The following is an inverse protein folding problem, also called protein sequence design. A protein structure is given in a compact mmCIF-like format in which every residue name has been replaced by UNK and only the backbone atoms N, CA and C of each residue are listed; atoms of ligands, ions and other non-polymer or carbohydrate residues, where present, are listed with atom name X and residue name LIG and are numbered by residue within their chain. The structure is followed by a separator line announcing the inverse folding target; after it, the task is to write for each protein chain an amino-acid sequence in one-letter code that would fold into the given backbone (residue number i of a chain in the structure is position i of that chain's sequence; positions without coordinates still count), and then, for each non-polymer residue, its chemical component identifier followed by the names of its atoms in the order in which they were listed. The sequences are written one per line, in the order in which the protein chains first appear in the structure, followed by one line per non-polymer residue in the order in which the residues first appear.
data_IF_674462384691
#
_entry.id   IF_674462384691
#
_cell.length_a   1.000
_cell.length_b   1.000
_cell.length_c   1.000
_cell.angle_alpha   90.00
_cell.angle_beta   90.00
_cell.angle_gamma   90.00
#
_symmetry.space_group_name_H-M   'P 1'
#
loop_
_entity.id
_entity.type
_entity.pdbx_description
1 polymer ?
#
# COMPACT_ATOMS: atom_id res chain seq x y z
N UNK A 1 11.97 -6.15 -7.40
CA UNK A 1 10.86 -7.24 -6.81
C UNK A 1 10.55 -8.29 -7.48
N UNK A 2 10.70 -7.98 -9.04
CA UNK A 2 10.33 -9.52 -9.75
C UNK A 2 11.28 -9.24 -10.88
N UNK A 3 11.52 -10.38 -11.63
CA UNK A 3 12.70 -10.17 -12.89
C UNK A 3 11.98 -9.27 -14.17
N UNK A 4 12.11 -9.13 -15.21
CA UNK A 4 11.95 -8.52 -16.06
C UNK A 4 11.63 -6.75 -15.60
N UNK A 5 12.61 -6.33 -14.80
CA UNK A 5 12.47 -4.39 -13.93
C UNK A 5 11.17 -4.79 -13.71
N UNK A 6 10.56 -5.50 -12.64
CA UNK A 6 9.59 -5.20 -11.73
C UNK A 6 8.40 -4.88 -13.26
N UNK A 7 8.46 -5.88 -14.20
CA UNK A 7 7.32 -6.10 -15.22
C UNK A 7 7.25 -5.20 -16.00
N UNK A 8 8.00 -4.28 -16.09
CA UNK A 8 8.49 -2.62 -16.83
C UNK A 8 9.13 -3.18 -18.26
N UNK A 9 9.76 -4.55 -18.33
CA UNK A 9 10.59 -4.95 -19.80
C UNK A 9 10.15 -6.15 -20.57
N UNK A 10 9.49 -7.33 -19.24
CA UNK A 10 9.22 -8.55 -19.76
C UNK A 10 7.93 -9.02 -18.55
N UNK A 11 7.13 -9.55 -18.83
CA UNK A 11 6.19 -10.79 -17.80
C UNK A 11 7.25 -10.88 -17.10
N UNK A 12 6.81 -10.77 -15.55
CA UNK A 12 7.76 -11.48 -14.52
C UNK A 12 7.24 -13.01 -14.40
N UNK A 13 8.21 -13.23 -14.54
CA UNK A 13 8.21 -15.15 -13.83
C UNK A 13 8.97 -15.56 -12.91
N UNK A 14 9.36 -15.02 -11.69
CA UNK A 14 10.06 -14.96 -10.50
C UNK A 14 9.66 -13.79 -9.43
N UNK A 15 9.63 -13.94 -8.64
CA UNK A 15 10.56 -13.00 -7.32
C UNK A 15 11.39 -12.96 -6.91
N UNK A 16 12.16 -11.75 -6.41
CA UNK A 16 13.56 -11.66 -6.08
C UNK A 16 13.41 -11.90 -4.65
N UNK A 17 12.44 -11.87 -3.68
CA UNK A 17 12.54 -11.58 -1.92
C UNK A 17 13.92 -12.15 -1.21
N UNK A 18 14.21 -13.99 -2.27
CA UNK A 18 15.36 -14.20 -1.09
C UNK A 18 16.67 -14.24 -1.84
N UNK A 19 16.96 -13.29 -2.90
CA UNK A 19 17.74 -13.14 -3.96
C UNK A 19 18.34 -11.29 -3.45
N UNK A 20 16.92 -10.46 -2.67
CA UNK A 20 17.88 -9.43 -2.41
C UNK A 20 18.00 -9.02 -0.95
N UNK A 21 18.84 -8.65 -1.02
CA UNK A 21 19.60 -8.33 0.75
C UNK A 21 19.15 -7.50 1.08
N UNK A 22 17.95 -6.32 0.81
CA UNK A 22 17.64 -5.20 1.93
C UNK A 22 16.20 -6.02 2.04
N UNK A 23 15.37 -7.06 1.53
CA UNK A 23 14.57 -7.57 1.93
C UNK A 23 14.85 -9.04 3.20
N UNK A 24 15.37 -9.65 2.64
CA UNK A 24 16.04 -10.48 3.79
C UNK A 24 16.22 -9.72 5.20
N UNK A 25 17.15 -8.43 5.22
CA UNK A 25 17.88 -7.62 5.92
C UNK A 25 16.53 -7.38 7.04
N UNK A 26 15.45 -6.69 6.41
CA UNK A 26 13.90 -6.19 6.96
C UNK A 26 13.63 -7.05 7.73
N UNK A 27 13.20 -8.53 7.01
CA UNK A 27 12.45 -9.62 7.48
C UNK A 27 13.54 -9.61 9.08
N UNK A 28 14.59 -10.21 8.93
CA UNK A 28 15.63 -10.29 10.17
C UNK A 28 15.11 -9.29 11.58
N UNK A 29 15.23 -8.12 10.71
CA UNK A 29 15.01 -6.84 11.99
C UNK A 29 13.96 -7.32 12.67
N UNK A 30 12.68 -7.40 11.53
CA UNK A 30 11.29 -8.15 12.06
C UNK A 30 11.00 -8.99 12.65
N UNK A 31 11.87 -9.77 12.57
CA UNK A 31 11.46 -10.78 13.35
C UNK A 31 12.36 -10.35 14.73
N UNK A 32 13.97 -9.95 14.53
CA UNK A 32 14.11 -9.76 15.82
C UNK A 32 13.37 -8.77 16.92
N UNK A 33 12.32 -8.15 16.11
CA UNK A 33 11.20 -6.99 16.71
C UNK A 33 10.45 -7.45 17.20
N UNK A 34 9.83 -8.78 16.65
CA UNK A 34 9.09 -9.45 17.28
C UNK A 34 9.40 -10.31 18.65
N UNK A 35 10.73 -10.97 18.14
CA UNK A 35 11.40 -11.61 19.74
C UNK A 35 11.46 -10.52 21.08
N UNK A 36 11.68 -9.45 20.50
CA UNK A 36 11.74 -8.31 21.96
C UNK A 36 10.26 -7.91 22.18
N UNK A 37 9.14 -8.27 21.84
CA UNK A 37 8.32 -7.38 21.76
C UNK A 37 8.02 -6.31 21.52
N UNK A 38 8.95 -5.70 20.44
CA UNK A 38 8.41 -3.94 19.88
C UNK A 38 7.29 -4.31 18.58
N UNK A 39 7.53 -5.59 18.16
CA UNK A 39 6.73 -5.39 16.87
C UNK A 39 5.56 -7.02 17.28
N UNK A 40 4.57 -6.30 16.65
CA UNK A 40 3.15 -7.30 16.82
C UNK A 40 2.59 -7.90 16.04
N UNK A 41 2.45 -9.08 15.81
CA UNK A 41 1.54 -9.69 14.26
C UNK A 41 0.28 -10.24 14.88
N UNK A 42 -0.84 -9.42 14.39
CA UNK A 42 -1.82 -9.68 14.73
C UNK A 42 -2.90 -10.34 13.68
N UNK A 43 -2.53 -11.23 12.95
CA UNK A 43 -3.44 -11.75 12.07
C UNK A 43 -3.28 -11.07 10.34
N UNK A 44 -3.98 -12.03 9.42
CA UNK A 44 -3.85 -11.34 7.91
C UNK A 44 -5.07 -10.90 7.94
N UNK A 45 -6.21 -10.81 8.34
CA UNK A 45 -7.47 -9.59 8.26
C UNK A 45 -7.23 -8.41 8.26
N UNK A 46 -8.05 -7.32 7.27
CA UNK A 46 -7.81 -6.36 7.48
C UNK A 46 -8.62 -6.07 8.59
N UNK A 47 -7.59 -4.95 9.39
CA UNK A 47 -7.92 -4.14 10.14
C UNK A 47 -7.57 -4.86 11.99
N UNK A 48 -7.37 -6.43 11.66
CA UNK A 48 -6.52 -7.44 13.03
C UNK A 48 -5.65 -6.24 13.69
N UNK A 49 -4.59 -5.38 13.40
CA UNK A 49 -3.51 -4.88 13.39
C UNK A 49 -4.14 -3.87 14.00
N UNK A 50 -5.21 -3.22 13.82
CA UNK A 50 -5.88 -1.83 14.07
C UNK A 50 -6.28 -1.71 15.63
N UNK A 51 -6.91 -3.00 16.64
CA UNK A 51 -7.16 -2.96 17.30
C UNK A 51 -6.58 -2.32 18.68
N UNK A 52 -5.21 -3.10 18.45
CA UNK A 52 -4.06 -2.63 19.73
C UNK A 52 -3.52 -1.18 19.74
N UNK A 53 -3.76 -0.32 18.32
CA UNK A 53 -3.69 0.88 18.21
C UNK A 53 -4.81 1.52 18.58
N UNK A 54 -5.88 1.25 18.65
CA UNK A 54 -7.45 1.73 19.15
C UNK A 54 -7.35 2.12 20.40
N UNK A 55 -6.65 0.53 21.23
CA UNK A 55 -6.70 0.31 22.49
C UNK A 55 -5.92 0.98 23.19
N UNK A 56 -4.86 1.84 22.75
CA UNK A 56 -3.38 2.31 22.83
C UNK A 56 -2.43 1.42 23.78
N UNK A 57 -2.28 0.26 23.56
CA UNK A 57 -1.36 -0.63 23.78
C UNK A 57 -0.30 -1.11 22.55
N UNK A 58 -0.47 -0.25 21.46
CA UNK A 58 0.59 -0.07 20.02
C UNK A 58 0.86 1.41 20.09
N UNK A 59 2.03 2.07 20.15
CA UNK A 59 2.20 2.99 19.69
C UNK A 59 2.36 3.53 18.58
N UNK A 60 2.43 2.99 17.41
CA UNK A 60 3.00 2.62 15.73
C UNK A 60 1.63 1.63 15.24
N UNK A 61 1.21 2.18 14.37
CA UNK A 61 0.52 1.35 13.21
C UNK A 61 0.37 1.57 11.96
N UNK A 62 1.02 0.56 11.26
CA UNK A 62 1.14 0.49 9.86
C UNK A 62 -0.27 0.12 9.09
N UNK A 63 -0.75 1.15 8.42
CA UNK A 63 -2.33 0.68 7.61
C UNK A 63 -2.40 1.69 6.40
N UNK A 64 -3.52 1.09 5.46
CA UNK A 64 -4.36 2.41 4.28
C UNK A 64 -4.23 3.67 5.09
N UNK A 65 -3.77 4.84 3.85
CA UNK A 65 -4.47 6.08 4.78
C UNK A 65 -5.78 6.03 4.73
N UNK A 66 -6.92 5.15 3.88
CA UNK A 66 -8.60 5.52 4.01
C UNK A 66 -8.74 4.83 5.99
N UNK A 67 -7.96 4.55 6.54
CA UNK A 67 -8.07 3.82 7.82
C UNK A 67 -8.22 5.38 8.57
N UNK A 68 -7.82 6.96 7.98
CA UNK A 68 -7.95 8.04 9.38
C UNK A 68 -9.05 8.30 9.37
N UNK A 69 -10.22 8.36 8.39
CA UNK A 69 -11.47 8.39 8.59
C UNK A 69 -12.24 7.99 9.77
N UNK A 70 -11.77 6.47 9.89
CA UNK A 70 -12.53 5.81 10.71
C UNK A 70 -11.74 5.57 12.19
N UNK A 71 -9.97 6.78 12.34
CA UNK A 71 -9.72 6.69 13.03
C UNK A 71 -10.21 8.24 14.13
N UNK A 72 -10.08 9.17 12.84
CA UNK A 72 -11.09 10.24 14.15
C UNK A 72 -11.97 10.41 14.50
N UNK A 73 -11.82 10.67 15.93
CA UNK A 73 -12.74 10.66 16.77
C UNK A 73 -12.71 9.38 17.50
N UNK A 74 -11.92 8.63 17.26
CA UNK A 74 -11.96 7.01 18.06
C UNK A 74 -10.66 7.09 18.91
N UNK A 75 -9.42 7.29 18.14
CA UNK A 75 -8.26 7.16 19.09
C UNK A 75 -7.92 9.18 18.95
N UNK A 76 -7.68 9.15 20.39
CA UNK A 76 -7.14 10.87 20.77
C UNK A 76 -6.15 11.07 20.28
N UNK A 77 -5.20 12.21 19.91
CA UNK A 77 -3.69 12.73 19.66
C UNK A 77 -3.17 11.85 19.17
N UNK A 78 -3.66 11.02 17.75
CA UNK A 78 -2.67 10.58 17.05
C UNK A 78 -2.05 11.17 15.56
N UNK A 79 -1.44 11.05 15.26
CA UNK A 79 -0.48 11.49 13.90
C UNK A 79 -0.80 10.75 12.78
N UNK A 80 -0.80 10.91 11.17
CA UNK A 80 -0.12 10.25 9.98
C UNK A 80 1.04 10.86 9.78
N UNK A 81 2.05 10.25 9.53
CA UNK A 81 3.19 10.59 8.43
C UNK A 81 3.81 9.69 7.26
N UNK A 82 4.67 9.61 7.23
CA UNK A 82 5.58 8.73 5.78
C UNK A 82 5.83 7.68 6.74
N UNK A 83 5.76 6.52 5.87
CA UNK A 83 6.33 5.17 6.36
C UNK A 83 7.42 4.96 5.90
N UNK A 84 8.43 4.60 7.26
CA UNK A 84 9.74 5.17 7.39
C UNK A 84 10.41 3.86 6.78
N UNK A 85 11.69 4.37 6.43
CA UNK A 85 13.00 3.89 5.57
C UNK A 85 13.86 2.70 6.22
N UNK A 86 14.50 2.16 5.49
CA UNK A 86 15.82 2.00 5.96
C UNK A 86 17.13 2.85 5.46
N UNK A 87 18.12 3.95 6.15
CA UNK A 87 18.75 4.35 5.33
C UNK A 87 19.87 4.03 5.21
N UNK A 88 20.35 2.90 5.54
CA UNK A 88 21.36 1.81 5.15
C UNK A 88 20.97 1.56 3.87
N UNK A 89 19.82 1.32 3.17
CA UNK A 89 19.24 0.68 2.08
C UNK A 89 19.37 1.67 1.03
N UNK A 90 18.18 3.18 1.29
CA UNK A 90 18.17 4.01 0.68
C UNK A 90 19.22 4.97 0.86
N UNK A 91 20.45 5.16 1.16
CA UNK A 91 21.58 6.15 1.48
C UNK A 91 20.83 7.22 1.63
N UNK A 92 19.99 7.46 3.28
CA UNK A 92 19.21 8.30 3.62
C UNK A 92 18.59 9.34 2.86
N UNK A 93 17.82 8.32 1.57
CA UNK A 93 16.80 9.41 0.98
C UNK A 93 15.73 8.82 0.85
N UNK A 94 14.58 9.52 1.31
CA UNK A 94 13.31 9.01 1.02
C UNK A 94 12.56 8.40 -0.28
N UNK A 95 11.93 7.50 -0.69
CA UNK A 95 11.54 7.36 -1.66
C UNK A 95 9.35 7.26 -1.78
N UNK A 96 9.20 7.42 -2.75
CA UNK A 96 7.46 7.55 -3.18
C UNK A 96 7.38 6.14 -2.50
N UNK A 97 5.87 5.92 -1.61
CA UNK A 97 5.57 4.71 -1.84
C UNK A 97 4.57 4.68 -3.47
N UNK A 98 3.83 3.66 -3.82
CA UNK A 98 3.55 3.59 -4.85
C UNK A 98 1.90 3.12 -4.04
N UNK A 99 0.89 4.13 -5.47
CA UNK A 99 -0.61 4.21 -4.88
C UNK A 99 -1.24 2.30 -5.17
N UNK A 100 -2.05 2.00 -3.95
CA UNK A 100 -2.50 1.10 -3.69
C UNK A 100 -4.24 1.59 -3.95
N UNK A 101 -5.27 0.80 -4.40
CA UNK A 101 -6.73 1.49 -3.99
C UNK A 101 -7.67 1.10 -4.75
N UNK A 102 -8.44 1.49 -4.99
CA UNK A 102 -9.90 1.05 -5.75
C UNK A 102 -9.78 1.80 -7.01
N UNK A 103 -10.62 1.54 -8.05
CA UNK A 103 -10.92 2.65 -9.51
C UNK A 103 -12.69 2.26 -9.78
N UNK A 104 -12.72 3.00 -10.15
CA UNK A 104 -14.29 2.99 -10.76
C UNK A 104 -13.92 1.90 -12.03
N UNK A 105 -14.67 1.69 -12.39
CA UNK A 105 -14.71 0.72 -13.92
C UNK A 105 -16.13 0.43 -14.47
N UNK A 106 -16.29 1.20 -15.88
CA UNK A 106 -17.37 1.29 -16.62
C UNK A 106 -17.45 -0.31 -17.32
N UNK A 107 -18.97 -1.01 -16.95
CA UNK A 107 -19.05 -2.53 -17.88
C UNK A 107 -19.58 -1.80 -19.31
N UNK A 108 -18.90 -3.06 -20.13
CA UNK A 108 -19.86 -2.83 -21.64
C UNK A 108 -21.19 -3.43 -21.80
N UNK A 109 -22.07 -2.98 -22.85
CA UNK A 109 -23.36 -3.53 -22.41
C UNK A 109 -24.04 -2.93 -22.29
N UNK A 110 -24.04 -1.74 -21.71
CA UNK A 110 -25.01 -0.37 -21.44
C UNK A 110 -25.68 0.16 -22.71
N UNK A 111 -26.88 0.84 -22.41
CA UNK A 111 -27.15 1.55 -23.53
C UNK A 111 -26.65 3.21 -23.72
N UNK A 112 -26.65 3.88 -24.62
CA UNK A 112 -26.07 4.85 -25.06
C UNK A 112 -26.51 6.03 -23.76
N UNK A 113 -28.07 5.87 -23.54
CA UNK A 113 -28.01 6.77 -22.23
C UNK A 113 -27.70 6.52 -20.94
N UNK A 114 -27.54 5.13 -20.79
CA UNK A 114 -26.87 4.76 -19.56
C UNK A 114 -25.44 5.65 -19.57
N UNK A 115 -24.78 5.48 -20.49
CA UNK A 115 -22.83 5.39 -20.55
C UNK A 115 -23.24 7.18 -20.46
N UNK A 116 -24.14 7.49 -20.84
CA UNK A 116 -24.06 9.26 -21.12
C UNK A 116 -24.65 9.79 -19.59
N UNK A 117 -25.32 8.86 -18.36
CA UNK A 117 -25.71 8.63 -16.90
C UNK A 117 -24.36 8.49 -16.46
N UNK A 118 -23.39 7.69 -17.02
CA UNK A 118 -22.78 7.59 -16.42
C UNK A 118 -21.54 8.44 -16.45
N UNK A 119 -21.24 9.33 -17.47
CA UNK A 119 -20.23 9.93 -17.76
C UNK A 119 -20.79 11.10 -16.87
N UNK A 120 -21.71 11.40 -16.62
CA UNK A 120 -22.08 12.95 -16.09
C UNK A 120 -21.62 12.45 -13.74
N UNK A 121 -22.01 11.17 -13.89
CA UNK A 121 -21.01 10.87 -12.78
C UNK A 121 -19.96 10.72 -12.93
N UNK A 122 -19.21 10.34 -13.22
CA UNK A 122 -17.56 10.57 -13.34
C UNK A 122 -17.60 12.09 -13.19
N UNK A 123 -18.05 12.89 -13.83
CA UNK A 123 -17.86 13.75 -14.05
C UNK A 123 -18.08 14.48 -12.37
N UNK A 124 -19.35 14.09 -12.17
CA UNK A 124 -19.32 14.64 -10.45
C UNK A 124 -18.30 14.22 -9.71
N UNK A 125 -18.09 13.52 -9.91
CA UNK A 125 -16.98 12.41 -8.76
C UNK A 125 -15.72 13.24 -9.04
N UNK A 126 -15.49 13.60 -10.19
CA UNK A 126 -14.35 13.85 -10.49
C UNK A 126 -14.12 15.53 -9.89
N UNK A 127 -15.43 16.12 -9.68
CA UNK A 127 -15.22 17.63 -8.87
C UNK A 127 -14.67 17.89 -8.72
N UNK A 128 -13.71 19.36 -8.44
CA UNK A 128 -13.01 19.44 -7.09
C UNK A 128 -13.66 19.47 -5.88
N UNK A 129 -14.50 19.82 -5.76
CA UNK A 129 -15.41 20.00 -4.20
C UNK A 129 -15.92 18.06 -3.59
N UNK A 130 -16.09 17.33 -4.65
CA UNK A 130 -16.36 15.94 -4.44
C UNK A 130 -15.03 15.14 -3.92
N UNK A 131 -14.11 15.39 -4.88
CA UNK A 131 -12.58 14.74 -4.67
C UNK A 131 -12.20 15.26 -3.45
N UNK A 132 -12.32 16.63 -2.88
CA UNK A 132 -11.96 17.10 -1.55
C UNK A 132 -13.07 16.92 -0.71
N UNK A 133 -14.12 16.82 -1.23
CA UNK A 133 -15.25 16.06 0.11
C UNK A 133 -14.84 14.54 0.68
N UNK A 134 -14.48 13.89 -0.53
CA UNK A 134 -13.84 12.62 -0.30
C UNK A 134 -12.38 11.80 0.18
N UNK A 135 -11.81 12.97 -0.16
CA UNK A 135 -10.91 13.50 0.60
C UNK A 135 -10.65 13.77 2.28
N UNK A 136 -11.41 14.57 2.22
CA UNK A 136 -11.55 14.75 4.09
C UNK A 136 -12.17 13.46 4.85
N UNK A 137 -13.20 13.41 3.90
CA UNK A 137 -14.05 11.60 4.64
C UNK A 137 -13.39 10.35 5.31
N UNK A 138 -12.44 10.52 3.95
CA UNK A 138 -11.93 9.26 3.82
C UNK A 138 -10.95 8.89 4.24
N UNK A 139 -9.84 10.09 4.20
CA UNK A 139 -8.57 10.02 4.49
C UNK A 139 -7.81 9.61 3.19
N UNK A 140 -8.18 8.90 1.98
CA UNK A 140 -7.68 8.98 0.87
C UNK A 140 -7.11 10.39 0.21
N UNK A 141 -6.13 10.14 -0.18
CA UNK A 141 -5.57 11.29 -1.33
C UNK A 141 -6.59 11.78 -2.07
N UNK A 142 -6.31 13.17 -2.37
CA UNK A 142 -6.90 13.66 -3.49
C UNK A 142 -6.85 13.62 -4.63
N UNK A 143 -7.44 12.97 -5.82
CA UNK A 143 -7.12 12.72 -6.98
C UNK A 143 -6.84 13.33 -8.50
N UNK A 144 -7.43 14.26 -7.87
CA UNK A 144 -8.06 15.45 -9.30
C UNK A 144 -6.66 16.93 -8.57
N UNK A 145 -6.23 17.52 -9.66
CA UNK A 145 -4.91 19.15 -9.47
C UNK A 145 -6.74 19.96 -9.14
N UNK A 146 -7.49 19.84 -9.61
CA UNK A 146 -8.85 20.99 -8.97
C UNK A 146 -9.10 20.65 -7.68
N UNK A 147 -9.07 19.64 -7.16
CA UNK A 147 -9.31 18.85 -5.63
C UNK A 147 -8.33 19.43 -5.10
N UNK A 148 -7.01 18.99 -5.37
CA UNK A 148 -5.62 19.68 -4.36
C UNK A 148 -5.45 21.06 -4.33
N UNK A 149 -5.68 21.95 -5.71
CA UNK A 149 -5.99 23.16 -5.55
C UNK A 149 -7.31 23.95 -4.59
N UNK A 150 -8.03 23.59 -4.37
CA UNK A 150 -9.15 23.80 -3.79
C UNK A 150 -8.98 23.54 -2.30
N UNK A 151 -8.47 22.16 -2.15
CA UNK A 151 -7.90 21.90 -0.44
C UNK A 151 -6.71 23.22 0.06
N UNK A 152 -5.84 23.79 -1.05
CA UNK A 152 -5.07 24.49 -0.40
C UNK A 152 -5.09 25.99 -0.82
N UNK A 153 -6.71 26.47 -0.88
CA UNK A 153 -7.27 27.86 -1.01
C UNK A 153 -7.99 28.15 -0.13
N UNK A 154 -8.57 26.74 0.50
CA UNK A 154 -9.21 27.03 1.65
C UNK A 154 -8.68 26.62 3.02
N UNK A 155 -6.96 26.22 2.75
CA UNK A 155 -6.05 26.47 3.75
C UNK A 155 -6.83 25.05 4.33
N UNK A 156 -7.21 23.74 4.07
CA UNK A 156 -7.70 22.76 4.45
C UNK A 156 -6.41 22.23 4.93
N UNK A 157 -5.34 21.68 4.42
CA UNK A 157 -4.65 21.50 5.08
C UNK A 157 -3.96 21.78 6.55
N UNK A 158 -4.26 22.71 6.78
CA UNK A 158 -3.45 23.50 7.99
C UNK A 158 -4.48 22.80 9.37
N UNK A 159 -6.03 23.11 9.11
CA UNK A 159 -6.86 22.13 9.65
C UNK A 159 -6.66 20.61 10.13
N UNK A 160 -5.90 20.25 8.66
CA UNK A 160 -5.88 18.58 9.01
C UNK A 160 -4.75 18.23 8.60
N UNK A 161 -3.40 18.41 8.94
CA UNK A 161 -2.15 17.87 8.82
C UNK A 161 -1.42 16.92 8.14
N UNK A 162 -2.36 16.15 8.96
CA UNK A 162 -2.17 14.64 8.54
C UNK A 162 -2.82 13.87 7.02
N UNK A 163 -3.43 14.84 6.25
CA UNK A 163 -4.27 14.52 4.96
C UNK A 163 -2.87 14.66 3.65
N UNK A 164 -2.27 15.70 4.38
CA UNK A 164 -0.76 16.29 3.65
C UNK A 164 0.36 15.11 3.62
N UNK A 165 0.41 14.16 4.45
CA UNK A 165 1.37 13.39 4.72
C UNK A 165 1.29 12.74 3.22
N UNK A 166 0.05 12.13 3.27
CA UNK A 166 -0.23 10.91 2.45
C UNK A 166 0.39 11.28 0.78
N UNK A 167 -0.23 12.67 0.24
CA UNK A 167 0.04 13.45 -0.80
C UNK A 167 1.41 13.67 -0.86
N UNK A 168 2.56 13.56 0.32
CA UNK A 168 3.78 14.30 0.18
C UNK A 168 4.51 13.19 -0.25
N UNK A 169 4.24 12.35 0.65
CA UNK A 169 5.42 10.76 0.08
C UNK A 169 4.87 10.20 -0.89
N UNK A 170 3.34 10.65 -1.24
CA UNK A 170 3.15 10.44 -3.10
C UNK A 170 3.93 11.12 -3.62
N UNK A 171 4.56 11.82 -4.11
CA UNK A 171 4.78 13.07 -4.47
C UNK A 171 6.43 13.38 -4.85
N UNK A 172 7.24 12.65 -3.83
CA UNK A 172 8.12 12.67 -3.49
C UNK A 172 9.04 12.19 -4.80
N UNK A 173 10.09 12.99 -4.91
CA UNK A 173 11.30 12.63 -6.37
C UNK A 173 12.00 10.98 -6.16
N UNK A 174 12.70 10.53 -7.42
CA UNK A 174 13.44 9.99 -7.31
C UNK A 174 12.86 8.53 -7.10
N UNK A 175 11.70 7.94 -7.72
CA UNK A 175 11.32 6.89 -8.00
C UNK A 175 11.91 6.50 -9.49
N UNK A 176 12.50 5.41 -9.40
CA UNK A 176 12.73 4.41 -11.28
C UNK A 176 11.95 3.98 -11.36
N UNK A 177 10.88 3.69 -10.48
CA UNK A 177 9.10 2.87 -10.99
C UNK A 177 8.17 3.66 -10.38
N UNK A 178 7.62 4.66 -11.33
CA UNK A 178 6.94 5.46 -11.00
C UNK A 178 5.39 4.61 -10.57
N UNK A 179 4.99 3.65 -11.39
CA UNK A 179 3.98 2.49 -11.16
C UNK A 179 3.98 1.57 -9.98
N UNK A 180 4.68 1.38 -9.32
CA UNK A 180 5.04 0.44 -8.77
C UNK A 180 5.88 -0.83 -9.78
N UNK A 181 5.14 -2.21 -9.06
CA UNK A 181 5.11 -3.57 -10.13
C UNK A 181 3.94 -3.64 -11.10
N UNK A 182 4.34 -4.25 -11.95
CA UNK A 182 3.28 -5.26 -13.09
C UNK A 182 3.31 -7.03 -12.79
N UNK A 183 2.72 -7.31 -11.66
CA UNK A 183 3.08 -8.67 -11.66
C UNK A 183 1.26 -9.02 -11.80
N UNK A 184 1.50 -10.29 -12.67
CA UNK A 184 -0.35 -10.94 -12.62
C UNK A 184 -0.11 -11.90 -11.56
N UNK A 185 -1.60 -12.41 -11.33
CA UNK A 185 -1.71 -12.73 -10.25
C UNK A 185 -1.46 -12.93 -8.48
N UNK A 186 -1.38 -11.06 -8.84
CA UNK A 186 -0.74 -10.30 -7.37
C UNK A 186 -1.33 -11.14 -6.25
N UNK A 187 -3.30 -10.83 -5.80
CA UNK A 187 -3.83 -11.32 -4.82
C UNK A 187 -3.20 -12.53 -4.36
N UNK A 188 -2.93 -14.11 -5.44
CA UNK A 188 -2.64 -15.10 -4.69
C UNK A 188 -0.92 -15.27 -3.89
N UNK A 189 -0.42 -14.62 -5.10
CA UNK A 189 0.83 -14.25 -4.59
C UNK A 189 1.06 -13.23 -2.86
N UNK A 190 -0.15 -12.44 -2.80
CA UNK A 190 -0.14 -12.23 -1.71
C UNK A 190 -0.48 -13.12 -0.52
N UNK A 191 -1.54 -13.98 -0.62
CA UNK A 191 -1.56 -15.10 0.13
C UNK A 191 -0.15 -16.22 0.48
N UNK A 192 0.52 -16.76 -0.54
CA UNK A 192 2.01 -17.35 -0.59
C UNK A 192 2.44 -16.35 0.15
N UNK A 193 2.71 -15.09 0.68
CA UNK A 193 3.73 -14.47 1.15
C UNK A 193 2.89 -14.15 2.93
N UNK A 194 1.82 -14.42 3.20
CA UNK A 194 1.09 -14.04 4.45
C UNK A 194 1.08 -15.83 4.76
N UNK A 195 1.15 -16.90 4.23
CA UNK A 195 1.31 -18.03 4.63
C UNK A 195 2.86 -18.26 5.31
N UNK A 196 3.60 -17.34 5.11
CA UNK A 196 5.14 -17.84 5.39
C UNK A 196 5.65 -16.60 6.13
N UNK A 197 5.02 -15.26 6.83
CA UNK A 197 4.85 -14.23 7.47
C UNK A 197 4.83 -15.18 9.03
N UNK A 198 4.31 -15.43 9.16
CA UNK A 198 3.30 -16.12 10.85
C UNK A 198 4.58 -17.60 10.89
N UNK A 199 5.37 -18.24 10.42
CA UNK A 199 5.79 -19.71 10.65
C UNK A 199 7.43 -18.96 10.95
N UNK A 200 7.96 -17.64 9.93
CA UNK A 200 9.08 -17.12 10.40
C UNK A 200 9.22 -16.52 11.59
N UNK A 201 8.40 -15.57 11.90
CA UNK A 201 7.75 -14.43 13.39
C UNK A 201 8.19 -15.97 14.28
N UNK A 202 7.47 -16.63 14.04
CA UNK A 202 7.29 -17.77 15.11
C UNK A 202 8.88 -18.60 15.79
N UNK A 203 9.42 -18.48 14.48
CA UNK A 203 10.56 -19.55 14.55
C UNK A 203 10.50 -21.13 13.93
N UNK A 204 9.37 -21.28 13.54
CA UNK A 204 9.13 -22.73 13.08
C UNK A 204 9.94 -22.76 11.37
N UNK A 205 10.22 -21.67 10.72
CA UNK A 205 11.15 -22.17 9.99
C UNK A 205 12.00 -20.80 9.99
N UNK A 206 12.85 -20.87 9.42
CA UNK A 206 14.50 -19.49 8.95
C UNK A 206 13.67 -18.63 8.50
N UNK A 207 14.21 -17.36 8.09
CA UNK A 207 13.48 -16.40 7.40
C UNK A 207 14.16 -16.31 5.68
N UNK A 208 15.00 -17.02 5.46
CA UNK A 208 16.09 -17.82 4.55
C UNK A 208 14.71 -18.98 3.77
N UNK A 209 14.51 -19.48 4.68
CA UNK A 209 13.17 -20.41 4.26
C UNK A 209 12.20 -20.10 3.88
N UNK A 210 11.72 -19.17 5.34
CA UNK A 210 10.12 -18.44 4.52
C UNK A 210 10.48 -17.80 3.10
N UNK A 211 11.55 -16.77 3.19
CA UNK A 211 11.61 -16.27 1.22
C UNK A 211 11.56 -17.01 0.46
N UNK A 212 12.78 -18.12 0.64
CA UNK A 212 12.29 -19.21 -0.73
C UNK A 212 10.81 -19.63 -0.89
N UNK A 213 10.63 -20.41 -0.11
CA UNK A 213 8.71 -21.06 0.04
C UNK A 213 8.06 -19.33 -0.79
N UNK A 214 7.99 -18.35 -0.17
CA UNK A 214 7.46 -17.11 -1.13
C UNK A 214 7.79 -17.40 -2.37
N UNK A 215 9.36 -16.82 -2.87
CA UNK A 215 9.65 -16.78 -4.34
C UNK A 215 9.48 -18.09 -5.19
N UNK A 216 9.39 -19.45 -4.68
CA UNK A 216 8.46 -20.63 -5.14
C UNK A 216 7.45 -20.55 -5.01
N UNK A 217 6.74 -20.06 -4.50
CA UNK A 217 5.05 -20.14 -4.71
C UNK A 217 4.68 -19.08 -5.57
N UNK A 218 5.37 -17.70 -5.65
CA UNK A 218 5.24 -16.89 -6.50
C UNK A 218 5.47 -17.27 -8.05
N UNK A 219 6.42 -17.61 -8.04
CA UNK A 219 7.03 -18.23 -9.29
C UNK A 219 6.46 -19.33 -9.98
N UNK A 220 5.28 -19.84 -9.35
CA UNK A 220 4.27 -21.05 -9.42
C UNK A 220 3.39 -20.03 -10.98
N UNK A 221 2.51 -18.82 -9.85
CA UNK A 221 1.21 -17.97 -10.03
C UNK A 221 1.70 -17.06 -11.20
N UNK A 222 3.11 -16.32 -10.85
CA UNK A 222 3.72 -15.65 -12.37
C UNK A 222 3.59 -16.55 -13.27
N UNK A 223 4.41 -17.42 -13.61
CA UNK A 223 4.13 -18.70 -14.90
C UNK A 223 3.46 -19.02 -15.39
N UNK A 224 2.01 -19.63 -14.43
CA UNK A 224 0.57 -19.26 -14.95
C UNK A 224 -0.04 -18.42 -15.73
N UNK A 225 0.10 -16.93 -15.37
CA UNK A 225 -0.24 -15.75 -15.39
C UNK A 225 -0.04 -15.88 -17.17
N UNK A 226 1.66 -15.95 -16.94
CA UNK A 226 2.33 -15.89 -18.27
C UNK A 226 2.08 -16.32 -19.80
N UNK A 227 1.38 -17.83 -19.17
CA UNK A 227 0.49 -18.37 -20.25
C UNK A 227 -0.86 -17.71 -20.42
N UNK A 228 -1.44 -17.12 -19.95
CA UNK A 228 -2.70 -16.60 -20.75
C UNK A 228 -2.71 -15.54 -21.52
N UNK A 229 -1.08 -15.24 -21.24
CA UNK A 229 -0.82 -13.60 -22.51
C UNK A 229 -0.63 -14.30 -23.68
#
# INVERSE_FOLDING_TARGET
MTDGNNGYDAVPTKTLFAETDAFVMHWKKVKEWYEKGFYGYKGRAWGDNQAPFIAGEAAFWFGSAASFGGMKGVVPNFTVNHIPYWDSVTGGKEYPTFIGGAANWILNGHTEEEYKGLAKFIEFMGSPEMDLYYHNMTGYSAVTKGGIALAETINFYRASPYHKAVGEQLSLEGSTIPGGYRAGNWPQIREVIYENVEPMLNGKISIEKGLKNMDKGAAKLLKQFAKTL
#
